data_IF_834096262104
#
_entry.id   IF_834096262104
#
_cell.length_a   1.000
_cell.length_b   1.000
_cell.length_c   1.000
_cell.angle_alpha   90.00
_cell.angle_beta   90.00
_cell.angle_gamma   90.00
#
_symmetry.space_group_name_H-M   'P 1'
#
loop_
_entity.id
_entity.type
_entity.pdbx_description
1 polymer ?
#
# COMPACT_ATOMS: atom_id res chain seq x y z
N UNK A 1 -24.02 -9.70 6.45
CA UNK A 1 -22.95 -8.83 5.67
C UNK A 1 -23.62 -7.52 4.96
N UNK A 2 -22.82 -6.13 5.60
CA UNK A 2 -23.19 -5.32 4.83
C UNK A 2 -22.31 -4.58 3.98
N UNK A 3 -23.03 -4.71 2.68
CA UNK A 3 -22.23 -4.30 1.20
C UNK A 3 -21.91 -3.14 1.77
N UNK A 4 -20.63 -2.82 0.88
CA UNK A 4 -19.66 -1.89 0.77
C UNK A 4 -20.41 -0.57 -0.20
N UNK A 5 -20.29 0.27 0.13
CA UNK A 5 -20.83 1.56 -1.20
C UNK A 5 -19.38 1.23 -2.13
N UNK A 6 -19.73 1.77 -3.44
CA UNK A 6 -18.96 1.75 -4.76
C UNK A 6 -17.45 2.26 -4.31
N UNK A 7 -17.22 3.48 -4.12
CA UNK A 7 -16.05 4.50 -3.38
C UNK A 7 -15.15 3.45 -2.29
N UNK A 8 -15.39 2.89 -1.63
CA UNK A 8 -15.24 1.42 -0.53
C UNK A 8 -14.40 1.04 -1.21
N UNK A 9 -15.53 0.27 -2.25
CA UNK A 9 -15.00 -1.00 -2.94
C UNK A 9 -13.85 -1.04 -4.27
N UNK A 10 -14.05 0.61 -4.32
CA UNK A 10 -12.55 0.82 -5.36
C UNK A 10 -11.71 1.62 -4.69
N UNK A 11 -11.52 1.87 -3.39
CA UNK A 11 -10.61 2.27 -2.53
C UNK A 11 -9.84 0.95 -2.02
N UNK A 12 -10.46 -0.30 -1.81
CA UNK A 12 -10.26 -1.47 -1.79
C UNK A 12 -9.49 -1.79 -2.78
N UNK A 13 -9.98 -1.83 -3.91
CA UNK A 13 -9.12 -2.66 -5.15
C UNK A 13 -7.55 -1.85 -5.03
N UNK A 14 -7.63 -0.66 -4.96
CA UNK A 14 -6.30 -0.03 -5.19
C UNK A 14 -5.66 -0.14 -4.04
N UNK A 15 -6.16 -0.61 -2.62
CA UNK A 15 -5.09 -0.88 -1.31
C UNK A 15 -4.49 -2.44 -1.86
N UNK A 16 -5.17 -2.88 -2.48
CA UNK A 16 -5.08 -4.86 -2.66
C UNK A 16 -3.91 -4.47 -3.96
N UNK A 17 -3.83 -3.90 -5.00
CA UNK A 17 -3.01 -3.67 -5.85
C UNK A 17 -1.67 -3.12 -5.66
N UNK A 18 -2.02 -2.07 -4.58
CA UNK A 18 -0.72 -1.25 -4.03
C UNK A 18 0.25 -2.53 -2.85
N UNK A 19 -0.88 -3.42 -2.30
CA UNK A 19 -0.09 -4.66 -1.45
C UNK A 19 1.09 -5.66 -2.57
N UNK A 20 0.52 -5.77 -3.93
CA UNK A 20 0.81 -6.97 -4.64
C UNK A 20 2.04 -5.98 -5.66
N UNK A 21 2.12 -5.21 -5.31
CA UNK A 21 3.28 -4.15 -6.52
C UNK A 21 4.94 -5.11 -6.41
N UNK A 22 5.21 -5.48 -5.26
CA UNK A 22 6.55 -6.58 -5.32
C UNK A 22 6.39 -7.66 -6.79
N UNK A 23 5.15 -7.77 -6.97
CA UNK A 23 4.68 -9.17 -7.81
C UNK A 23 3.71 -8.75 -9.74
N UNK A 24 4.06 -7.43 -9.33
CA UNK A 24 3.07 -7.21 -11.08
C UNK A 24 3.66 -6.08 -11.77
N UNK A 25 3.17 -6.12 -13.25
CA UNK A 25 4.27 -6.01 -14.31
C UNK A 25 3.75 -4.28 -14.66
N UNK A 26 3.22 -3.48 -13.78
CA UNK A 26 2.80 -2.03 -13.29
C UNK A 26 4.58 -1.27 -12.70
N UNK A 27 5.30 -1.92 -13.33
CA UNK A 27 6.75 -1.19 -12.44
C UNK A 27 7.19 0.37 -12.71
N UNK A 28 6.23 0.88 -14.10
CA UNK A 28 6.73 2.39 -14.43
C UNK A 28 6.03 3.16 -13.54
N UNK A 29 4.89 3.08 -13.57
CA UNK A 29 4.20 3.77 -12.69
C UNK A 29 4.86 4.13 -11.31
N UNK A 30 4.95 3.24 -10.74
CA UNK A 30 5.70 2.77 -9.02
C UNK A 30 6.85 3.83 -9.27
N UNK A 31 8.03 3.25 -9.97
CA UNK A 31 9.18 3.64 -10.41
C UNK A 31 9.27 5.15 -10.09
N UNK A 32 8.21 5.85 -11.22
CA UNK A 32 7.85 7.10 -11.39
C UNK A 32 7.90 7.98 -10.04
N UNK A 33 7.17 7.28 -8.92
CA UNK A 33 6.58 7.77 -7.87
C UNK A 33 7.36 7.51 -6.19
N UNK A 34 8.11 6.40 -6.77
CA UNK A 34 9.56 5.93 -5.55
C UNK A 34 10.14 7.70 -5.90
N UNK A 35 10.13 8.14 -6.99
CA UNK A 35 11.05 9.73 -6.85
C UNK A 35 11.27 10.57 -5.79
N UNK A 36 12.21 10.91 -5.16
CA UNK A 36 12.03 11.47 -3.72
C UNK A 36 11.79 13.32 -4.40
N UNK A 37 12.02 13.59 -5.58
CA UNK A 37 11.36 14.35 -6.18
C UNK A 37 9.61 14.49 -6.45
N UNK A 38 9.24 13.74 -6.35
CA UNK A 38 8.07 13.21 -6.21
C UNK A 38 6.95 12.86 -4.94
N UNK A 39 7.55 13.04 -4.05
CA UNK A 39 7.56 12.77 -2.65
C UNK A 39 7.60 11.19 -2.06
N UNK A 40 8.03 10.15 -3.39
CA UNK A 40 7.68 9.05 -3.16
C UNK A 40 6.69 8.14 -2.24
N UNK A 41 6.10 9.02 -2.99
CA UNK A 41 4.41 8.38 -2.07
C UNK A 41 4.53 6.78 -2.57
N UNK A 42 5.16 6.17 -3.43
CA UNK A 42 5.08 4.60 -3.91
C UNK A 42 5.79 4.15 -2.94
N UNK A 43 6.28 4.74 -2.09
CA UNK A 43 7.10 3.66 -0.86
C UNK A 43 6.57 3.59 0.39
N UNK A 44 5.51 4.02 0.36
CA UNK A 44 4.75 4.30 1.85
C UNK A 44 3.80 2.95 1.47
N UNK A 45 3.63 2.42 2.46
CA UNK A 45 2.40 1.45 3.53
C UNK A 45 1.31 1.68 2.63
N UNK A 46 0.42 0.34 2.05
CA UNK A 46 -0.48 0.56 2.04
C UNK A 46 -1.56 0.63 2.87
N UNK A 47 -2.79 1.25 2.71
CA UNK A 47 -3.41 1.66 4.02
C UNK A 47 -4.42 0.98 4.26
N UNK A 48 -3.67 0.20 5.55
CA UNK A 48 -4.04 -0.68 6.70
C UNK A 48 -5.45 -1.03 6.92
N UNK A 49 -6.65 0.58 7.31
CA UNK A 49 -7.09 0.10 7.70
C UNK A 49 -8.66 -0.12 6.18
N UNK A 50 -8.10 -0.39 5.12
CA UNK A 50 -8.53 -0.57 4.04
C UNK A 50 -8.15 -2.12 3.35
N UNK A 51 -6.92 -2.50 4.24
CA UNK A 51 -7.28 -4.18 3.49
C UNK A 51 -8.28 -4.95 4.13
N UNK A 52 -8.29 -6.19 3.39
CA UNK A 52 -9.24 -6.79 3.44
C UNK A 52 -8.66 -7.86 5.13
N UNK A 53 -9.52 -8.01 5.85
CA UNK A 53 -9.34 -8.42 7.40
C UNK A 53 -8.66 -10.04 7.08
N UNK A 54 -7.66 -10.39 6.76
CA UNK A 54 -6.97 -11.62 6.38
C UNK A 54 -5.50 -10.87 6.93
N UNK A 55 -4.78 -11.41 7.99
CA UNK A 55 -3.90 -11.28 8.94
C UNK A 55 -3.81 -10.34 9.24
N UNK A 56 -3.32 -9.02 10.32
CA UNK A 56 -2.78 -8.49 11.15
C UNK A 56 -1.88 -9.06 11.65
N UNK A 57 -0.31 -8.78 10.83
CA UNK A 57 0.76 -9.26 11.41
C UNK A 57 1.50 -7.81 11.61
N UNK A 58 1.47 -6.96 12.74
CA UNK A 58 1.67 -6.05 13.15
C UNK A 58 3.56 -6.62 13.02
N UNK A 59 4.31 -6.16 11.99
CA UNK A 59 5.76 -6.03 12.36
C UNK A 59 5.91 -4.02 12.13
N UNK A 60 5.99 -3.61 13.56
CA UNK A 60 6.65 -2.17 13.85
C UNK A 60 8.05 -2.63 13.83
N UNK A 61 8.48 -2.75 12.28
CA UNK A 61 10.41 -2.73 12.60
C UNK A 61 10.38 -1.46 12.02
N UNK A 62 10.19 -0.35 12.89
CA UNK A 62 10.77 0.89 12.44
C UNK A 62 12.07 0.94 13.55
N UNK A 63 13.07 1.20 12.92
CA UNK A 63 14.51 2.35 12.92
C UNK A 63 15.37 1.90 14.35
N UNK A 64 16.43 0.50 14.66
CA UNK A 64 17.22 1.02 14.55
C UNK A 64 18.98 1.32 13.61
N UNK A 65 18.86 2.65 13.92
CA UNK A 65 20.52 3.34 13.29
C UNK A 65 20.66 4.27 14.45
N UNK A 66 22.05 3.24 15.49
CA UNK A 66 22.50 3.83 16.11
C UNK A 66 23.93 3.37 15.75
N UNK A 67 24.63 4.30 16.24
CA UNK A 67 26.24 5.04 15.54
C UNK A 67 26.96 3.66 15.40
#
# INVERSE_FOLDING_TARGET
MKKSGPMRDCAKLLVSLHSTIGGEKLKVVHRKYSDPQKGAVAVLPPAKYLMPESSSSDTRVLKGLDK
#
